data_IF_080474538521
#
_entry.id   IF_080474538521
#
_cell.length_a   1.000
_cell.length_b   1.000
_cell.length_c   1.000
_cell.angle_alpha   90.00
_cell.angle_beta   90.00
_cell.angle_gamma   90.00
#
_symmetry.space_group_name_H-M   'P 1'
#
loop_
_entity.id
_entity.type
_entity.pdbx_description
1 polymer ?
#
# COMPACT_ATOMS: atom_id res chain seq x y z
N UNK A 1 5.75 15.68 -12.15
CA UNK A 1 4.72 16.47 -11.84
C UNK A 1 4.95 16.18 -10.14
N UNK A 2 5.28 16.40 -9.35
CA UNK A 2 6.40 16.21 -8.13
C UNK A 2 6.18 17.12 -7.30
N UNK A 3 4.56 17.45 -6.43
CA UNK A 3 4.56 18.12 -5.25
C UNK A 3 3.39 17.86 -4.38
N UNK A 4 3.25 17.22 -3.52
CA UNK A 4 2.24 17.99 -1.99
C UNK A 4 2.97 15.90 -1.09
N UNK A 5 3.09 16.31 -0.32
CA UNK A 5 3.56 15.57 0.78
C UNK A 5 4.36 16.94 1.95
N UNK A 6 4.44 17.56 2.47
CA UNK A 6 4.46 18.64 3.18
C UNK A 6 4.62 18.10 4.64
N UNK A 7 5.97 17.93 5.12
CA UNK A 7 6.14 17.43 6.79
C UNK A 7 5.48 19.06 7.92
N UNK A 8 5.39 17.92 9.14
CA UNK A 8 5.49 18.47 10.28
C UNK A 8 5.96 17.91 11.58
N UNK A 9 6.99 18.47 11.82
CA UNK A 9 8.39 18.01 12.87
C UNK A 9 7.55 18.89 14.10
N UNK A 10 7.84 17.59 15.10
CA UNK A 10 7.33 17.77 16.82
C UNK A 10 8.24 16.57 17.25
N UNK A 11 9.88 16.54 17.98
CA UNK A 11 9.75 17.72 18.95
C UNK A 11 9.70 17.15 20.02
N UNK A 12 10.67 16.63 21.10
CA UNK A 12 10.45 16.66 22.69
C UNK A 12 11.22 15.13 23.19
N UNK A 13 12.24 15.29 23.87
CA UNK A 13 12.78 14.42 24.56
C UNK A 13 12.47 14.17 25.86
N UNK A 14 12.53 12.94 26.57
CA UNK A 14 12.57 12.63 28.26
C UNK A 14 14.01 11.11 28.07
N UNK A 15 15.00 11.93 28.51
CA UNK A 15 16.26 10.97 29.21
C UNK A 15 15.39 9.98 30.28
N UNK A 16 16.40 8.95 30.75
CA UNK A 16 17.11 8.78 32.08
C UNK A 16 16.97 7.21 31.99
N UNK A 17 18.08 6.72 32.35
CA UNK A 17 18.80 5.08 32.53
C UNK A 17 18.26 4.90 33.70
N UNK A 18 18.98 3.49 34.14
CA UNK A 18 18.89 2.26 34.21
C UNK A 18 18.83 1.89 35.61
N UNK A 19 18.07 0.73 35.43
CA UNK A 19 18.49 -0.27 37.07
C UNK A 19 18.65 -1.57 36.83
N UNK A 20 19.98 -1.64 37.61
CA UNK A 20 21.02 -2.82 37.20
C UNK A 20 20.54 -3.52 38.99
N UNK A 21 20.09 -4.93 38.26
CA UNK A 21 20.09 -5.95 39.23
C UNK A 21 20.77 -7.30 39.09
N UNK A 22 21.52 -7.50 39.97
CA UNK A 22 23.13 -8.22 39.63
C UNK A 22 22.32 -9.41 40.66
N UNK A 23 23.02 -10.72 39.75
CA UNK A 23 23.34 -11.98 40.76
C UNK A 23 22.79 -13.14 41.00
N UNK A 24 22.55 -13.96 41.96
CA UNK A 24 23.38 -15.42 41.32
C UNK A 24 22.38 -16.19 40.93
N UNK A 25 23.64 -17.24 40.07
CA UNK A 25 23.88 -18.84 40.30
C UNK A 25 24.51 -19.27 39.43
N UNK A 26 25.65 -19.46 39.45
CA UNK A 26 26.37 -20.32 39.02
C UNK A 26 26.36 -21.76 40.10
N UNK A 27 26.56 -23.45 40.18
CA UNK A 27 27.72 -24.00 39.16
C UNK A 27 27.76 -24.83 38.24
N UNK A 28 28.47 -24.65 37.33
CA UNK A 28 29.21 -25.96 36.91
C UNK A 28 28.79 -27.37 36.67
N UNK A 29 29.42 -27.79 35.39
CA UNK A 29 30.66 -28.75 34.52
C UNK A 29 29.86 -29.83 34.13
N UNK A 30 29.39 -30.25 32.32
CA UNK A 30 29.81 -30.59 32.07
C UNK A 30 28.83 -31.92 31.24
N UNK A 31 28.74 -31.95 30.22
CA UNK A 31 28.91 -32.86 28.99
C UNK A 31 28.83 -32.09 27.32
N UNK A 32 29.90 -32.32 26.89
CA UNK A 32 29.57 -31.92 25.12
C UNK A 32 28.30 -33.28 24.79
N UNK A 33 27.92 -32.94 23.64
CA UNK A 33 27.64 -32.25 22.46
C UNK A 33 26.79 -31.00 21.99
N UNK A 34 27.58 -30.21 21.14
CA UNK A 34 26.60 -29.31 20.66
C UNK A 34 25.71 -29.40 19.40
N UNK A 35 24.20 -29.27 19.24
CA UNK A 35 23.67 -28.49 18.65
C UNK A 35 22.54 -28.25 18.38
N UNK A 36 21.64 -27.62 19.22
CA UNK A 36 20.48 -27.34 19.24
C UNK A 36 20.61 -26.21 18.96
N UNK A 37 20.55 -25.68 17.58
CA UNK A 37 20.22 -24.32 16.99
C UNK A 37 18.56 -24.16 16.91
N UNK A 38 17.93 -23.39 18.04
CA UNK A 38 17.42 -22.19 17.88
C UNK A 38 16.30 -22.51 16.34
N UNK A 39 15.24 -23.54 16.58
CA UNK A 39 14.27 -23.28 15.22
C UNK A 39 13.05 -22.10 15.76
N UNK A 40 12.96 -21.62 17.15
CA UNK A 40 12.01 -20.79 17.26
C UNK A 40 12.37 -19.30 17.08
N UNK A 41 12.68 -18.91 16.38
CA UNK A 41 12.87 -16.93 15.77
C UNK A 41 13.49 -16.87 14.53
N UNK A 42 12.47 -16.67 13.32
CA UNK A 42 12.57 -15.98 12.53
C UNK A 42 10.87 -15.66 12.10
N UNK A 43 9.89 -15.43 12.51
CA UNK A 43 8.56 -14.77 11.98
C UNK A 43 8.72 -13.54 12.57
N UNK A 44 9.56 -12.74 13.00
CA UNK A 44 9.70 -11.17 12.77
C UNK A 44 9.66 -11.00 11.06
N UNK A 45 8.19 -10.75 10.34
CA UNK A 45 7.83 -10.29 9.43
C UNK A 45 8.42 -8.75 9.48
N UNK A 46 9.39 -8.49 8.58
CA UNK A 46 9.53 -7.31 8.48
C UNK A 46 8.99 -6.21 8.02
N UNK A 47 8.69 -5.40 9.09
CA UNK A 47 7.83 -3.73 8.61
C UNK A 47 8.53 -3.24 7.83
N UNK A 48 8.42 -4.09 6.59
CA UNK A 48 8.78 -3.18 5.34
C UNK A 48 7.56 -1.84 4.68
N UNK A 49 7.82 -0.70 5.59
CA UNK A 49 7.67 0.70 5.14
C UNK A 49 7.82 0.90 3.44
N UNK A 50 6.93 0.37 2.65
CA UNK A 50 6.73 0.52 1.38
C UNK A 50 6.47 1.35 1.18
N UNK A 51 7.54 2.20 0.23
CA UNK A 51 7.42 3.57 0.04
C UNK A 51 6.37 4.19 -1.05
N UNK A 52 6.01 5.35 -0.94
CA UNK A 52 5.31 6.01 -1.55
C UNK A 52 5.19 6.21 -3.42
N UNK A 53 6.57 5.79 -3.60
CA UNK A 53 6.73 5.89 -4.88
C UNK A 53 6.29 4.20 -5.53
N UNK A 54 7.02 3.14 -4.76
CA UNK A 54 6.68 1.92 -4.83
C UNK A 54 4.78 1.52 -4.78
N UNK A 55 4.33 2.07 -3.83
CA UNK A 55 2.77 2.00 -3.87
C UNK A 55 1.85 2.68 -4.79
N UNK A 56 2.88 3.73 -5.53
CA UNK A 56 1.91 4.41 -6.81
C UNK A 56 2.43 3.74 -7.92
N UNK A 57 3.23 3.29 -8.02
CA UNK A 57 3.97 1.95 -9.62
C UNK A 57 2.73 1.10 -9.46
N UNK A 58 2.21 0.61 -8.29
CA UNK A 58 1.73 -0.38 -7.94
C UNK A 58 0.12 -0.72 -8.68
N UNK A 59 -0.21 0.92 -7.88
CA UNK A 59 -1.66 1.23 -8.67
C UNK A 59 -1.62 1.04 -9.79
N UNK A 60 -0.70 2.07 -10.85
CA UNK A 60 -0.57 2.28 -11.94
C UNK A 60 -0.55 0.74 -12.77
N UNK A 61 0.17 -0.33 -12.26
CA UNK A 61 0.17 -1.67 -12.86
C UNK A 61 -1.43 -2.28 -13.05
N UNK A 62 -2.29 -1.90 -11.69
CA UNK A 62 -2.96 -2.40 -11.49
C UNK A 62 -4.06 -2.24 -12.44
N UNK A 63 -4.29 -0.65 -12.98
CA UNK A 63 -5.01 0.13 -13.23
C UNK A 63 -4.97 0.02 -14.79
N UNK A 64 -3.67 -0.53 -15.37
CA UNK A 64 -3.15 -1.20 -16.67
C UNK A 64 -4.16 -2.36 -17.17
N UNK A 65 -3.45 -3.34 -15.97
CA UNK A 65 -3.80 -4.75 -15.98
C UNK A 65 -5.71 -4.70 -16.66
N UNK A 66 -6.73 -4.32 -15.73
CA UNK A 66 -7.82 -3.86 -15.83
C UNK A 66 -8.53 -3.03 -16.91
N UNK A 67 -7.10 -2.22 -17.47
CA UNK A 67 -7.63 -2.03 -18.94
C UNK A 67 -7.48 -2.22 -19.96
N UNK A 68 -6.57 -3.31 -20.01
CA UNK A 68 -6.30 -4.80 -21.03
C UNK A 68 -7.32 -5.42 -20.42
N UNK A 69 -8.11 -5.66 -19.14
CA UNK A 69 -9.10 -6.60 -19.23
C UNK A 69 -10.61 -6.31 -19.93
N UNK A 70 -10.71 -4.88 -19.65
CA UNK A 70 -12.16 -4.43 -20.64
C UNK A 70 -11.87 -4.41 -22.25
N UNK A 71 -10.53 -4.28 -22.94
CA UNK A 71 -9.86 -4.66 -24.02
C UNK A 71 -10.12 -5.51 -24.56
N UNK A 72 -10.22 -6.60 -23.76
CA UNK A 72 -10.79 -8.02 -23.96
C UNK A 72 -12.07 -8.41 -23.96
N UNK A 73 -12.76 -7.36 -23.27
CA UNK A 73 -14.51 -7.90 -22.86
C UNK A 73 -15.15 -7.20 -24.37
N UNK A 74 -14.23 -6.14 -25.39
CA UNK A 74 -14.70 -5.63 -25.80
C UNK A 74 -14.43 -3.79 -26.54
N UNK A 75 -13.59 -3.24 -25.50
CA UNK A 75 -13.99 -1.91 -25.03
C UNK A 75 -12.18 -1.39 -26.20
N UNK A 76 -12.21 -1.32 -27.05
CA UNK A 76 -10.88 -1.66 -27.58
C UNK A 76 -9.95 -0.61 -27.43
N UNK A 77 -10.52 1.20 -26.82
CA UNK A 77 -9.88 2.21 -26.78
C UNK A 77 -9.50 2.34 -24.95
N UNK A 78 -9.81 1.75 -24.34
CA UNK A 78 -9.51 1.83 -22.86
C UNK A 78 -7.88 2.13 -22.19
N UNK A 79 -7.67 3.12 -21.77
CA UNK A 79 -6.21 3.20 -21.07
C UNK A 79 -6.67 3.39 -19.52
N UNK A 80 -4.84 2.91 -18.62
CA UNK A 80 -5.27 2.61 -17.47
C UNK A 80 -5.22 4.36 -16.43
N UNK A 81 -4.88 4.90 -17.32
CA UNK A 81 -5.55 6.46 -16.70
C UNK A 81 -6.71 7.24 -17.08
N UNK A 82 -7.66 6.24 -17.80
CA UNK A 82 -9.14 6.14 -17.58
C UNK A 82 -9.83 5.98 -16.53
N UNK A 83 -8.93 4.47 -16.49
CA UNK A 83 -9.65 3.77 -15.14
C UNK A 83 -8.88 4.44 -13.92
N UNK A 84 -7.99 5.10 -13.56
CA UNK A 84 -7.70 6.13 -12.65
C UNK A 84 -8.26 7.12 -12.26
N UNK A 85 -8.99 8.33 -13.40
CA UNK A 85 -9.77 8.57 -13.06
C UNK A 85 -11.08 8.97 -13.07
N UNK A 86 -11.82 7.50 -13.03
CA UNK A 86 -12.96 6.29 -12.89
C UNK A 86 -13.30 6.64 -11.79
N UNK A 87 -11.97 6.03 -11.05
CA UNK A 87 -12.17 5.50 -9.53
C UNK A 87 -11.68 6.63 -8.52
N UNK A 88 -10.72 7.68 -8.70
CA UNK A 88 -10.50 8.74 -8.29
C UNK A 88 -12.08 9.59 -7.96
N UNK A 89 -12.69 10.17 -9.14
CA UNK A 89 -13.76 10.82 -9.28
C UNK A 89 -14.90 10.43 -7.93
N UNK A 90 -14.57 9.19 -7.46
CA UNK A 90 -15.72 8.91 -6.33
C UNK A 90 -14.65 8.99 -5.00
N UNK A 91 -13.21 9.14 -4.70
CA UNK A 91 -13.06 9.69 -4.06
C UNK A 91 -12.93 11.41 -3.56
N UNK A 92 -12.88 11.94 -4.52
CA UNK A 92 -13.34 13.34 -4.84
C UNK A 92 -13.74 14.27 -4.06
N UNK A 93 -14.99 13.52 -3.63
CA UNK A 93 -15.87 13.98 -2.71
C UNK A 93 -15.91 13.66 -1.28
N UNK A 94 -15.04 12.16 -1.37
CA UNK A 94 -15.50 11.29 -0.38
C UNK A 94 -13.58 11.41 0.51
N UNK A 95 -12.68 12.03 0.61
CA UNK A 95 -11.36 12.04 0.99
C UNK A 95 -10.50 10.83 0.45
N UNK A 96 -9.41 10.97 0.77
CA UNK A 96 -8.72 9.34 0.68
C UNK A 96 -8.80 8.37 1.26
N UNK A 97 -9.08 7.23 0.55
CA UNK A 97 -9.27 5.86 1.09
C UNK A 97 -7.93 5.15 1.56
N UNK A 98 -8.21 4.18 2.60
CA UNK A 98 -7.20 3.48 2.86
C UNK A 98 -6.77 2.89 1.49
N UNK A 99 -5.60 2.04 1.48
CA UNK A 99 -5.36 1.46 0.11
C UNK A 99 -6.01 0.16 -0.33
N UNK A 100 -6.28 -0.50 0.96
CA UNK A 100 -7.46 -1.95 0.83
C UNK A 100 -7.99 -1.69 -0.05
N UNK A 101 -8.88 -0.87 0.00
CA UNK A 101 -10.22 -0.29 -0.56
C UNK A 101 -10.21 0.40 -1.73
N UNK A 102 -9.12 1.33 -2.27
CA UNK A 102 -8.63 1.73 -3.32
C UNK A 102 -8.58 0.55 -4.36
N UNK A 103 -7.37 -0.83 -3.51
CA UNK A 103 -7.42 -1.83 -5.15
C UNK A 103 -8.43 -2.05 -4.86
N UNK A 104 -9.44 -2.76 -4.11
CA UNK A 104 -10.39 -3.31 -3.97
C UNK A 104 -11.56 -2.59 -5.25
N UNK A 105 -11.69 -1.14 -4.80
CA UNK A 105 -12.17 -0.76 -6.08
C UNK A 105 -11.68 -0.50 -7.48
N UNK A 106 -10.59 -0.67 -7.65
CA UNK A 106 -10.11 -0.37 -8.76
C UNK A 106 -10.34 -2.38 -9.74
N UNK A 107 -9.94 -3.47 -8.54
CA UNK A 107 -10.21 -4.93 -9.37
C UNK A 107 -11.78 -4.97 -9.22
N UNK A 108 -12.65 -4.35 -8.37
CA UNK A 108 -14.04 -4.86 -8.51
C UNK A 108 -14.71 -4.20 -9.93
N UNK A 109 -14.19 -3.09 -10.31
CA UNK A 109 -14.52 -1.95 -11.20
C UNK A 109 -15.12 -2.86 -12.44
N UNK A 110 -16.62 -2.65 -12.55
CA UNK A 110 -17.54 -3.32 -13.32
C UNK A 110 -17.48 -2.15 -14.68
N UNK A 111 -17.36 -2.77 -16.02
CA UNK A 111 -17.60 -1.96 -17.53
C UNK A 111 -18.67 -1.14 -17.20
N UNK A 112 -19.74 -1.60 -16.69
CA UNK A 112 -20.99 -0.17 -16.82
C UNK A 112 -20.88 0.64 -15.75
N UNK A 113 -19.98 0.59 -14.83
CA UNK A 113 -19.93 1.96 -13.81
C UNK A 113 -18.75 3.05 -14.85
N UNK A 114 -17.95 2.12 -15.46
CA UNK A 114 -16.97 2.62 -15.99
C UNK A 114 -17.74 3.50 -17.36
N UNK A 115 -18.23 2.54 -18.35
CA UNK A 115 -19.11 3.36 -18.97
C UNK A 115 -20.22 4.75 -18.96
N UNK A 116 -20.66 4.26 -17.35
CA UNK A 116 -21.46 5.29 -17.19
C UNK A 116 -20.09 6.72 -16.55
N UNK A 117 -19.16 6.80 -16.42
CA UNK A 117 -18.66 7.54 -16.02
C UNK A 117 -17.92 7.99 -17.37
N UNK A 118 -17.80 7.26 -18.20
CA UNK A 118 -17.38 8.18 -19.34
C UNK A 118 -18.50 9.41 -20.22
N UNK A 119 -19.14 8.46 -20.19
CA UNK A 119 -20.75 9.38 -20.66
C UNK A 119 -21.18 10.51 -20.08
N UNK A 120 -20.80 10.66 -18.21
CA UNK A 120 -20.76 11.64 -17.76
C UNK A 120 -19.89 12.35 -17.33
N UNK A 121 -18.33 12.37 -18.00
CA UNK A 121 -17.61 12.93 -18.45
C UNK A 121 -17.43 13.47 -19.31
N UNK A 122 -17.84 12.80 -20.57
CA UNK A 122 -18.19 13.78 -22.30
C UNK A 122 -19.30 14.73 -21.71
N UNK A 123 -20.12 14.53 -20.97
CA UNK A 123 -21.39 15.82 -20.75
C UNK A 123 -20.74 16.81 -19.94
N UNK A 124 -19.81 16.67 -19.27
CA UNK A 124 -19.40 17.47 -18.04
C UNK A 124 -18.18 18.39 -18.74
N UNK A 125 -17.35 18.05 -20.17
CA UNK A 125 -16.50 18.53 -20.93
C UNK A 125 -15.43 18.37 -20.58
N UNK A 126 -15.16 17.54 -19.04
CA UNK A 126 -13.95 17.47 -18.42
C UNK A 126 -13.22 16.22 -19.57
N UNK A 127 -13.52 15.58 -20.81
CA UNK A 127 -13.13 14.36 -21.64
C UNK A 127 -12.89 15.05 -22.74
N UNK A 128 -11.88 15.92 -22.63
CA UNK A 128 -11.11 16.93 -24.28
C UNK A 128 -9.88 17.73 -23.74
#
# INVERSE_FOLDING_TARGET
MSHVFASRNCGGACRITPCRIKTLNEPDTAKGEARIVDEEEERAQEERSVSLEELSQDIEVLCASKAEEFRMIGYEHVVGEEIWSCVSSKYAKSGQPPLYQLVNDILSLKPTAFMNFMTLSAYRGTHF
#
